data_IF_501785571821
#
_entry.id   IF_501785571821
#
_cell.length_a   1.000
_cell.length_b   1.000
_cell.length_c   1.000
_cell.angle_alpha   90.00
_cell.angle_beta   90.00
_cell.angle_gamma   90.00
#
_symmetry.space_group_name_H-M   'P 1'
#
loop_
_entity.id
_entity.type
_entity.pdbx_description
1 polymer ?
#
# COMPACT_ATOMS: atom_id res chain seq x y z
N UNK A 1 -13.21 -6.89 -18.57
CA UNK A 1 -14.06 -5.63 -19.46
C UNK A 1 -14.07 -5.67 -21.02
N UNK A 2 -15.62 -4.66 -21.31
CA UNK A 2 -15.30 -4.53 -22.89
C UNK A 2 -14.07 -4.25 -23.71
N UNK A 3 -13.30 -3.01 -23.18
CA UNK A 3 -11.98 -2.95 -23.57
C UNK A 3 -10.98 -4.02 -24.16
N UNK A 4 -10.78 -5.35 -22.81
CA UNK A 4 -9.74 -5.87 -22.92
C UNK A 4 -10.58 -6.83 -23.86
N UNK A 5 -11.36 -7.32 -23.99
CA UNK A 5 -12.36 -8.34 -25.00
C UNK A 5 -11.94 -7.62 -26.40
N UNK A 6 -12.15 -6.21 -26.92
CA UNK A 6 -12.55 -5.84 -28.01
C UNK A 6 -11.42 -5.33 -28.53
N UNK A 7 -10.92 -4.85 -27.99
CA UNK A 7 -9.41 -3.85 -28.31
C UNK A 7 -8.33 -4.41 -28.22
N UNK A 8 -8.24 -5.22 -26.99
CA UNK A 8 -7.07 -5.33 -26.22
C UNK A 8 -6.32 -7.03 -26.89
N UNK A 9 -7.03 -8.27 -26.42
CA UNK A 9 -7.04 -9.06 -26.67
C UNK A 9 -6.88 -9.48 -28.39
N UNK A 10 -7.43 -9.07 -29.28
CA UNK A 10 -8.36 -8.51 -30.51
C UNK A 10 -6.90 -8.15 -31.16
N UNK A 11 -6.59 -7.03 -30.38
CA UNK A 11 -5.26 -6.64 -31.18
C UNK A 11 -5.50 -5.49 -32.65
N UNK A 12 -6.68 -5.08 -31.89
CA UNK A 12 -7.09 -4.11 -32.73
C UNK A 12 -6.82 -2.63 -32.62
N UNK A 13 -5.82 -2.55 -32.77
CA UNK A 13 -4.88 -0.73 -32.38
C UNK A 13 -3.63 -0.73 -32.39
N UNK A 14 -2.67 -0.12 -33.21
CA UNK A 14 -1.48 0.16 -33.53
C UNK A 14 -0.57 1.04 -32.21
N UNK A 15 -1.65 1.91 -31.69
CA UNK A 15 -1.69 2.12 -30.36
C UNK A 15 -2.64 2.58 -29.71
N UNK A 16 -2.34 2.36 -28.07
CA UNK A 16 -3.75 2.80 -27.34
C UNK A 16 -3.79 3.90 -26.53
N UNK A 17 -3.77 4.92 -26.63
CA UNK A 17 -4.09 5.84 -25.46
C UNK A 17 -5.57 5.99 -24.45
N UNK A 18 -5.34 6.00 -23.16
CA UNK A 18 -6.12 5.94 -22.10
C UNK A 18 -6.39 7.24 -21.45
N UNK A 19 -6.74 8.06 -21.50
CA UNK A 19 -7.05 9.22 -20.17
C UNK A 19 -8.04 9.04 -19.53
N UNK A 20 -7.86 9.13 -17.81
CA UNK A 20 -8.84 8.62 -16.78
C UNK A 20 -8.04 9.31 -15.37
N UNK A 21 -9.57 9.85 -14.79
CA UNK A 21 -9.58 10.67 -13.45
C UNK A 21 -9.93 9.35 -12.66
N UNK A 22 -10.67 8.88 -13.35
CA UNK A 22 -10.77 7.57 -12.34
C UNK A 22 -10.46 6.67 -12.16
N UNK A 23 -9.95 6.60 -10.72
CA UNK A 23 -8.97 5.23 -9.98
C UNK A 23 -9.52 4.08 -10.10
N UNK A 24 -10.93 4.01 -10.59
CA UNK A 24 -10.69 2.37 -10.39
C UNK A 24 -10.90 1.59 -11.57
N UNK A 25 -10.72 2.79 -12.59
CA UNK A 25 -10.77 2.38 -14.03
C UNK A 25 -9.27 2.37 -14.49
N UNK A 26 -8.30 2.72 -13.65
CA UNK A 26 -6.75 3.20 -13.70
C UNK A 26 -6.45 1.45 -13.14
N UNK A 27 -6.74 0.91 -11.92
CA UNK A 27 -6.34 0.14 -10.99
C UNK A 27 -7.29 -1.00 -12.15
N UNK A 28 -8.16 -1.05 -13.48
CA UNK A 28 -8.28 -1.89 -14.11
C UNK A 28 -7.39 -2.14 -15.33
N UNK A 29 -7.20 -1.10 -15.99
CA UNK A 29 -6.25 -0.94 -17.12
C UNK A 29 -4.91 -1.52 -16.94
N UNK A 30 -4.13 -0.83 -15.35
CA UNK A 30 -3.29 -1.90 -14.81
C UNK A 30 -2.90 -3.74 -15.14
N UNK A 31 -4.17 -4.20 -14.72
CA UNK A 31 -4.79 -5.23 -14.65
C UNK A 31 -4.14 -6.10 -16.51
N UNK A 32 -4.58 -4.79 -17.16
CA UNK A 32 -4.74 -5.61 -18.95
C UNK A 32 -3.35 -6.14 -18.80
N UNK A 33 -3.77 -7.61 -19.86
CA UNK A 33 -2.39 -7.85 -20.18
C UNK A 33 -1.01 -7.37 -20.94
N UNK A 34 0.11 -7.45 -20.88
CA UNK A 34 1.05 -7.07 -21.84
C UNK A 34 1.23 -7.16 -23.32
N UNK A 35 0.10 -7.92 -23.76
CA UNK A 35 0.43 -9.12 -25.00
C UNK A 35 -1.14 -8.77 -25.47
N UNK A 36 -1.17 -9.27 -27.04
CA UNK A 36 -2.18 -9.40 -27.53
C UNK A 36 -2.18 -10.66 -28.12
N UNK A 37 -3.25 -11.32 -29.20
CA UNK A 37 -3.08 -12.25 -29.78
C UNK A 37 -3.25 -11.75 -31.72
N UNK A 38 -2.55 -12.32 -32.65
CA UNK A 38 -2.71 -11.80 -33.76
C UNK A 38 -3.35 -12.56 -34.36
N UNK A 39 -4.01 -12.88 -35.85
CA UNK A 39 -5.25 -13.69 -36.42
C UNK A 39 -4.40 -14.55 -36.32
N UNK A 40 -3.12 -15.10 -36.84
CA UNK A 40 -2.37 -16.22 -36.52
C UNK A 40 -2.42 -17.33 -35.26
N UNK A 41 -2.87 -15.98 -34.20
CA UNK A 41 -3.04 -16.72 -32.68
C UNK A 41 -1.22 -16.42 -31.91
N UNK A 42 -0.86 -16.12 -32.64
CA UNK A 42 0.46 -15.51 -32.28
C UNK A 42 0.66 -14.28 -31.16
N UNK A 43 1.30 -14.93 -29.88
CA UNK A 43 1.16 -13.87 -28.53
C UNK A 43 2.38 -12.69 -28.94
N UNK A 44 1.99 -11.36 -29.25
CA UNK A 44 2.43 -9.92 -29.35
C UNK A 44 2.99 -9.36 -28.23
N UNK A 45 3.76 -8.88 -27.63
CA UNK A 45 3.93 -8.25 -26.36
C UNK A 45 3.63 -6.50 -26.85
N UNK A 46 2.88 -5.81 -25.78
CA UNK A 46 3.04 -4.29 -26.01
C UNK A 46 3.78 -3.60 -25.00
N UNK A 47 4.48 -2.92 -24.90
CA UNK A 47 4.79 -1.56 -24.42
C UNK A 47 3.98 -0.99 -23.69
N UNK A 48 3.83 -0.58 -22.38
CA UNK A 48 2.96 -0.25 -21.71
C UNK A 48 3.50 1.00 -20.40
N UNK A 49 3.05 2.37 -20.72
CA UNK A 49 3.51 3.26 -19.92
C UNK A 49 2.53 3.85 -19.16
N UNK A 50 2.52 4.32 -18.41
CA UNK A 50 1.94 5.10 -17.39
C UNK A 50 2.21 6.45 -17.10
N UNK A 51 1.47 7.53 -16.92
CA UNK A 51 1.89 8.99 -17.23
C UNK A 51 0.96 9.78 -16.35
N UNK A 52 0.81 10.57 -15.24
CA UNK A 52 0.14 11.40 -14.81
C UNK A 52 0.27 13.10 -15.57
N UNK A 53 -0.79 13.20 -15.67
CA UNK A 53 -0.88 14.98 -15.79
C UNK A 53 -0.78 15.94 -14.82
N UNK A 54 0.28 16.23 -14.74
CA UNK A 54 0.77 17.34 -13.53
C UNK A 54 0.75 18.67 -14.09
N UNK A 55 0.05 19.63 -13.60
CA UNK A 55 -0.68 21.23 -13.67
C UNK A 55 0.04 21.91 -12.62
N UNK A 56 1.08 23.18 -13.47
CA UNK A 56 1.35 24.11 -12.57
C UNK A 56 0.41 25.16 -13.27
N UNK A 57 0.27 25.96 -11.86
CA UNK A 57 -0.76 27.30 -13.19
C UNK A 57 -1.62 27.02 -14.33
N UNK A 58 -0.49 27.55 -15.69
CA UNK A 58 -1.28 27.60 -17.01
C UNK A 58 -0.82 26.44 -17.84
N UNK A 59 0.44 25.63 -17.47
CA UNK A 59 1.03 24.66 -17.74
C UNK A 59 0.45 23.54 -17.44
N UNK A 60 0.57 22.57 -18.42
CA UNK A 60 0.14 21.08 -18.16
C UNK A 60 1.42 20.30 -18.46
N UNK A 61 1.97 19.41 -17.95
CA UNK A 61 3.43 18.67 -18.32
C UNK A 61 2.69 16.98 -17.90
N UNK A 62 2.96 16.13 -18.63
CA UNK A 62 2.56 14.95 -19.00
C UNK A 62 4.14 14.60 -18.01
N UNK A 63 3.76 13.52 -17.00
CA UNK A 63 4.96 13.17 -15.65
C UNK A 63 5.27 11.79 -15.92
N UNK A 64 6.12 11.01 -16.10
CA UNK A 64 5.85 9.38 -15.54
C UNK A 64 5.40 9.33 -14.34
N UNK A 65 3.99 8.34 -14.35
CA UNK A 65 3.33 7.95 -13.46
C UNK A 65 4.20 7.59 -11.74
N UNK A 66 4.67 7.95 -11.32
CA UNK A 66 5.00 8.22 -9.52
C UNK A 66 5.42 6.64 -9.69
N UNK A 67 6.24 5.54 -9.38
CA UNK A 67 6.26 4.39 -9.20
C UNK A 67 5.35 3.69 -7.90
N UNK A 68 5.02 4.49 -6.66
CA UNK A 68 3.89 3.95 -5.51
C UNK A 68 2.49 3.91 -6.29
N UNK A 69 2.38 4.85 -7.45
CA UNK A 69 0.84 4.97 -7.99
C UNK A 69 1.13 3.93 -9.07
N UNK A 70 2.11 3.46 -9.15
CA UNK A 70 2.17 2.23 -10.46
C UNK A 70 1.90 1.08 -9.87
N UNK A 71 2.73 0.80 -8.88
CA UNK A 71 3.03 -0.64 -7.87
C UNK A 71 1.98 -1.28 -7.21
N UNK A 72 1.42 -0.10 -6.51
CA UNK A 72 0.30 -1.02 -5.79
C UNK A 72 -0.96 -1.01 -6.62
N UNK A 73 -2.08 -2.14 -5.97
CA UNK A 73 -2.98 -2.19 -6.54
C UNK A 73 -3.94 -1.16 -5.54
N UNK A 74 -4.06 -0.91 -4.70
CA UNK A 74 -4.60 -0.38 -3.75
C UNK A 74 -3.92 0.39 -2.38
N UNK A 75 -4.38 0.96 -1.91
CA UNK A 75 -3.88 2.03 -0.99
C UNK A 75 -3.31 0.93 0.24
N UNK A 76 -4.07 -0.04 0.69
CA UNK A 76 -3.79 -0.99 1.43
C UNK A 76 -3.21 -2.17 1.29
N UNK A 77 -2.70 -2.38 0.33
CA UNK A 77 -1.17 -2.88 0.08
C UNK A 77 -0.22 -2.11 -0.25
N UNK A 78 -0.30 -0.90 -0.77
CA UNK A 78 0.50 0.18 -0.22
C UNK A 78 1.15 0.30 1.26
N UNK A 79 0.37 0.43 2.42
CA UNK A 79 0.39 0.60 3.67
C UNK A 79 1.11 -0.75 4.22
N UNK A 80 0.53 -2.35 4.09
CA UNK A 80 1.20 -3.12 4.18
C UNK A 80 2.88 -2.99 3.67
N UNK A 81 3.01 -2.91 2.72
CA UNK A 81 4.27 -3.00 2.03
C UNK A 81 4.93 -1.81 2.77
N UNK A 82 4.14 -0.49 3.21
CA UNK A 82 5.44 0.36 4.14
C UNK A 82 5.82 -0.02 5.64
N UNK A 83 4.70 -1.11 6.25
CA UNK A 83 5.23 -1.48 7.33
C UNK A 83 5.73 -2.74 6.94
N UNK A 84 5.93 -3.58 6.51
CA UNK A 84 6.33 -4.70 5.85
C UNK A 84 8.66 -4.26 6.09
N UNK A 85 8.66 -3.03 4.83
CA UNK A 85 10.07 -2.23 4.81
C UNK A 85 10.21 -1.70 6.61
N UNK A 86 9.31 -1.41 6.95
CA UNK A 86 9.74 -0.80 8.66
C UNK A 86 10.22 -2.21 9.43
N UNK A 87 9.56 -3.16 9.15
CA UNK A 87 9.93 -4.26 10.08
C UNK A 87 11.76 -4.81 9.62
N UNK A 88 11.43 -4.80 8.22
CA UNK A 88 12.56 -5.45 7.61
C UNK A 88 14.31 -5.02 7.45
N UNK A 89 14.52 -3.47 7.55
CA UNK A 89 15.11 -2.38 7.57
C UNK A 89 15.90 -3.07 8.48
N UNK A 90 17.22 -3.47 9.04
CA UNK A 90 18.39 -3.62 9.97
C UNK A 90 18.81 -2.35 10.35
N UNK A 91 19.27 -1.42 9.39
CA UNK A 91 20.13 0.07 9.81
C UNK A 91 19.13 1.22 9.30
N UNK A 92 18.92 1.85 9.99
CA UNK A 92 18.32 3.43 9.40
C UNK A 92 19.41 4.59 9.51
N UNK A 93 19.27 5.15 7.66
CA UNK A 93 20.05 6.19 7.38
C UNK A 93 19.19 7.00 6.54
N UNK A 94 19.94 8.44 6.20
CA UNK A 94 19.28 9.20 5.53
C UNK A 94 18.47 8.74 4.83
N UNK A 95 18.85 7.91 3.88
CA UNK A 95 17.99 7.40 2.38
C UNK A 95 16.91 6.56 2.80
N UNK A 96 16.24 5.95 4.16
CA UNK A 96 15.42 5.13 4.56
C UNK A 96 14.36 5.86 5.87
N UNK A 97 14.96 6.92 6.10
CA UNK A 97 14.21 7.92 7.98
C UNK A 97 12.91 7.89 7.04
N UNK A 98 12.47 8.72 5.88
CA UNK A 98 11.41 9.15 5.76
C UNK A 98 10.18 7.84 5.76
N UNK A 99 10.73 6.43 5.85
CA UNK A 99 10.00 5.40 5.75
C UNK A 99 9.58 5.35 7.05
N UNK A 100 10.12 5.93 8.42
CA UNK A 100 10.39 5.46 9.77
C UNK A 100 9.01 6.81 10.21
N UNK A 101 9.32 7.99 9.67
CA UNK A 101 8.74 9.14 10.06
C UNK A 101 7.15 8.90 9.49
N UNK A 102 7.01 8.07 8.32
CA UNK A 102 5.87 8.11 8.20
C UNK A 102 4.63 7.07 8.98
N UNK A 103 5.58 6.23 9.37
CA UNK A 103 5.45 4.81 9.80
C UNK A 103 4.19 5.06 11.12
N UNK A 104 3.81 5.70 11.97
CA UNK A 104 2.72 5.68 12.45
C UNK A 104 1.21 6.16 11.82
N UNK A 105 1.41 7.16 10.81
CA UNK A 105 0.39 6.85 9.86
C UNK A 105 0.22 6.19 9.14
N UNK A 106 0.73 5.08 8.13
CA UNK A 106 0.63 4.36 7.61
C UNK A 106 0.30 3.39 8.43
N UNK A 107 0.58 2.70 9.38
CA UNK A 107 0.06 1.61 10.43
C UNK A 107 -1.78 2.04 10.69
N UNK A 108 -1.97 3.06 11.50
CA UNK A 108 -2.95 3.85 11.76
C UNK A 108 -4.08 3.44 10.66
N UNK A 109 -3.65 4.07 9.42
CA UNK A 109 -4.54 4.00 8.18
C UNK A 109 -4.44 2.42 7.67
N UNK A 110 -3.41 1.08 8.03
CA UNK A 110 -3.73 0.16 7.79
C UNK A 110 -4.49 -0.61 8.45
N UNK A 111 -4.71 -0.07 9.89
CA UNK A 111 -5.73 -1.26 10.82
C UNK A 111 -6.77 -0.34 10.68
N UNK A 112 -7.75 1.06 10.26
CA UNK A 112 -8.86 1.17 9.99
C UNK A 112 -9.04 0.55 9.13
N UNK A 113 -8.45 0.04 7.55
CA UNK A 113 -8.84 -0.93 7.21
C UNK A 113 -8.76 -2.56 6.95
N UNK A 114 -7.81 -2.48 7.44
CA UNK A 114 -8.11 -4.09 8.20
C UNK A 114 -8.38 -4.54 9.38
N UNK A 115 -8.72 -3.60 10.17
CA UNK A 115 -9.82 -4.09 10.91
C UNK A 115 -11.50 -4.13 10.32
N UNK A 116 -11.48 -3.27 10.03
CA UNK A 116 -13.05 -3.04 9.13
C UNK A 116 -13.47 -4.07 8.93
N UNK A 117 -12.28 -4.79 7.46
CA UNK A 117 -12.67 -5.81 7.14
C UNK A 117 -12.60 -7.45 8.37
N UNK A 118 -11.88 -7.25 8.76
CA UNK A 118 -12.30 -8.16 10.38
C UNK A 118 -13.18 -7.74 10.91
N UNK A 119 -13.54 -7.05 11.15
CA UNK A 119 -14.80 -6.48 12.32
C UNK A 119 -15.41 -5.81 11.94
N UNK A 120 -16.13 -5.67 10.68
CA UNK A 120 -17.19 -4.59 10.05
C UNK A 120 -18.13 -4.35 10.97
N UNK A 121 -18.39 -4.54 11.64
CA UNK A 121 -19.95 -4.22 12.48
C UNK A 121 -18.80 -3.05 13.74
N UNK A 122 -17.89 -2.91 14.04
CA UNK A 122 -16.55 -1.94 15.06
C UNK A 122 -15.85 -1.35 14.35
N UNK A 123 -15.19 -1.49 13.18
CA UNK A 123 -14.34 -0.95 12.82
C UNK A 123 -12.44 -1.40 13.53
N UNK A 124 -12.14 0.00 13.52
CA UNK A 124 -10.74 0.36 14.19
C UNK A 124 -11.17 0.73 15.94
N UNK A 125 -10.62 0.23 16.84
CA UNK A 125 -11.14 0.51 18.03
C UNK A 125 -10.32 0.22 18.74
N UNK A 126 -10.27 0.68 20.18
CA UNK A 126 -9.45 -0.09 21.08
C UNK A 126 -9.13 -1.80 21.24
N UNK A 127 -10.35 -1.88 21.53
CA UNK A 127 -10.60 -3.77 21.69
C UNK A 127 -10.67 -4.41 20.56
N UNK A 128 -10.52 -3.90 19.15
CA UNK A 128 -10.36 -4.93 17.91
C UNK A 128 -9.06 -4.72 18.32
N UNK A 129 -8.55 -3.40 18.33
CA UNK A 129 -6.91 -3.56 18.30
C UNK A 129 -6.45 -4.51 19.42
N UNK A 130 -6.79 -4.38 20.47
CA UNK A 130 -6.54 -5.60 21.83
C UNK A 130 -7.09 -7.12 21.30
N UNK A 131 -7.89 -7.16 20.30
CA UNK A 131 -8.21 -8.51 20.04
C UNK A 131 -6.75 -8.93 19.04
N UNK A 132 -6.10 -7.73 18.09
CA UNK A 132 -5.43 -8.30 17.18
C UNK A 132 -3.65 -8.06 17.76
N UNK A 133 -3.59 -7.41 18.61
CA UNK A 133 -2.10 -7.73 19.54
C UNK A 133 -1.98 -8.10 20.48
N UNK A 134 -3.29 -8.86 21.42
CA UNK A 134 -3.32 -9.56 22.52
C UNK A 134 -3.68 -8.30 23.52
N UNK A 135 -4.26 -8.73 24.95
CA UNK A 135 -4.73 -8.30 26.15
C UNK A 135 -2.67 -7.39 26.18
N UNK A 136 -2.77 -5.91 26.85
CA UNK A 136 -1.60 -5.02 27.03
C UNK A 136 -0.44 -5.31 26.33
N UNK A 137 -0.65 -5.75 25.01
CA UNK A 137 0.37 -5.39 23.88
C UNK A 137 0.26 -4.54 22.72
N UNK A 138 -1.00 -3.26 22.88
CA UNK A 138 -0.93 -2.56 21.67
C UNK A 138 0.01 -1.24 21.89
N UNK A 139 0.97 -1.10 20.84
CA UNK A 139 2.11 -0.15 20.97
C UNK A 139 1.63 0.94 21.46
N UNK A 140 2.33 2.04 22.06
CA UNK A 140 2.00 2.99 22.20
C UNK A 140 2.01 3.86 21.05
N UNK A 141 2.74 4.06 20.10
CA UNK A 141 3.04 4.46 18.96
C UNK A 141 1.22 4.85 18.22
N UNK A 142 0.42 3.26 18.06
CA UNK A 142 -1.31 3.55 17.72
C UNK A 142 -1.44 4.30 18.79
N UNK A 143 -1.38 3.98 20.18
CA UNK A 143 -2.36 4.00 21.21
C UNK A 143 -2.09 5.60 20.95
N UNK A 144 -1.37 6.51 21.20
CA UNK A 144 -1.45 7.80 21.37
C UNK A 144 -1.68 8.93 20.08
N UNK A 145 -1.79 7.88 18.58
CA UNK A 145 -2.54 8.36 17.70
C UNK A 145 -3.60 8.07 17.60
N UNK A 146 -4.40 7.28 17.85
CA UNK A 146 -5.56 6.88 17.84
C UNK A 146 -6.41 7.91 18.76
N UNK A 147 -5.81 7.90 20.39
CA UNK A 147 -6.79 9.09 21.11
C UNK A 147 -6.39 10.22 20.77
N UNK A 148 -5.21 10.41 19.98
CA UNK A 148 -5.02 12.11 19.87
C UNK A 148 -5.73 12.70 18.35
N UNK A 149 -6.59 11.91 17.54
CA UNK A 149 -7.04 12.18 16.55
C UNK A 149 -8.47 12.09 16.73
N UNK A 150 -8.67 11.01 18.21
CA UNK A 150 -10.70 11.09 18.53
C UNK A 150 -10.72 12.04 19.94
N UNK A 151 -9.72 12.67 20.07
CA UNK A 151 -9.58 14.13 20.92
C UNK A 151 -9.63 15.30 20.49
N UNK A 152 -9.67 15.42 19.33
CA UNK A 152 -9.39 16.86 18.61
C UNK A 152 -7.81 17.08 18.59
N UNK A 153 -7.60 17.32 17.16
CA UNK A 153 -6.22 18.26 17.42
C UNK A 153 -5.06 18.23 18.35
N UNK A 154 -4.83 17.64 19.23
CA UNK A 154 -4.23 18.39 20.60
C UNK A 154 -2.96 17.54 20.26
N UNK A 155 -1.80 18.13 20.11
CA UNK A 155 -0.48 17.70 20.20
C UNK A 155 0.16 17.75 18.83
N UNK A 156 -0.35 18.65 18.02
CA UNK A 156 0.80 19.02 16.98
C UNK A 156 2.69 19.91 16.78
N UNK A 157 1.73 20.95 17.92
CA UNK A 157 3.13 21.43 18.40
C UNK A 157 4.01 20.44 19.63
N UNK A 158 4.07 19.67 20.20
CA UNK A 158 4.68 18.94 21.43
C UNK A 158 5.53 17.69 20.52
N UNK A 159 5.01 17.30 19.30
CA UNK A 159 5.50 16.44 18.13
C UNK A 159 6.40 17.17 17.79
N UNK A 160 6.04 18.40 16.85
CA UNK A 160 7.26 18.86 16.35
C UNK A 160 8.65 19.17 16.86
N UNK A 161 8.38 19.05 18.80
CA UNK A 161 9.34 19.60 19.59
C UNK A 161 10.39 18.26 20.13
N UNK A 162 10.10 16.76 19.74
CA UNK A 162 10.14 15.76 20.13
C UNK A 162 10.80 15.11 18.85
N UNK A 163 12.13 14.40 18.79
CA UNK A 163 12.77 13.34 18.23
C UNK A 163 12.14 12.13 17.61
N UNK A 164 12.06 12.08 16.21
CA UNK A 164 11.40 10.53 15.72
C UNK A 164 12.31 9.39 16.48
N UNK A 165 11.42 8.63 17.25
CA UNK A 165 11.60 7.39 17.85
C UNK A 165 11.76 6.06 16.83
N UNK A 166 12.81 5.84 16.09
CA UNK A 166 12.80 5.38 15.49
C UNK A 166 12.86 3.90 15.55
N UNK A 167 13.52 3.42 16.78
CA UNK A 167 13.78 1.90 17.34
C UNK A 167 12.41 1.90 17.80
N UNK A 168 11.41 2.36 18.05
CA UNK A 168 10.21 1.71 18.41
C UNK A 168 9.03 1.74 17.22
N UNK A 169 9.49 2.27 16.38
CA UNK A 169 8.42 2.30 15.02
C UNK A 169 8.37 1.10 14.42
N UNK A 170 10.39 0.66 14.60
CA UNK A 170 11.19 -0.61 13.96
C UNK A 170 10.07 -1.97 15.17
N UNK A 171 10.44 -2.06 16.22
CA UNK A 171 9.84 -2.95 17.20
C UNK A 171 8.17 -2.94 16.74
N UNK A 172 7.34 -1.86 16.20
CA UNK A 172 6.30 -1.99 16.33
C UNK A 172 5.66 -2.85 14.87
N UNK A 173 6.76 -2.05 14.21
CA UNK A 173 6.22 -3.11 12.66
C UNK A 173 6.38 -4.32 12.44
N UNK A 174 8.09 -4.92 12.96
CA UNK A 174 7.91 -6.23 13.53
C UNK A 174 6.72 -6.87 13.97
N UNK A 175 6.47 -6.60 15.24
CA UNK A 175 5.24 -7.04 15.93
C UNK A 175 3.94 -7.12 15.13
N UNK A 176 3.26 -6.06 14.53
CA UNK A 176 2.23 -5.97 13.23
C UNK A 176 2.75 -7.49 12.34
N UNK A 177 3.74 -7.40 12.01
CA UNK A 177 3.93 -8.72 10.87
C UNK A 177 4.28 -9.64 11.40
N UNK A 178 4.68 -10.01 12.80
CA UNK A 178 4.34 -11.75 13.44
C UNK A 178 2.85 -11.74 13.76
N UNK A 179 2.66 -10.81 14.02
CA UNK A 179 0.76 -11.13 13.98
C UNK A 179 0.03 -11.05 12.95
N UNK A 180 0.44 -10.98 11.86
CA UNK A 180 0.01 -10.88 10.52
C UNK A 180 0.24 -12.29 9.81
N UNK A 181 1.38 -13.02 10.25
CA UNK A 181 2.12 -13.97 9.94
C UNK A 181 1.15 -15.71 11.08
N UNK A 182 0.33 -14.80 11.92
CA UNK A 182 -0.43 -16.01 12.54
C UNK A 182 -1.64 -16.78 11.24
N UNK A 183 -2.11 -15.76 10.12
CA UNK A 183 -2.93 -15.92 8.94
C UNK A 183 -1.99 -16.61 7.95
N UNK A 184 -1.50 -17.45 7.80
CA UNK A 184 -0.47 -17.58 6.53
C UNK A 184 -0.83 -17.63 5.40
N UNK A 185 -2.01 -17.90 5.18
CA UNK A 185 -2.60 -17.41 3.81
C UNK A 185 -2.69 -16.36 3.29
N UNK A 186 -3.42 -15.49 4.42
CA UNK A 186 -3.62 -13.74 4.07
C UNK A 186 -2.50 -13.45 3.90
N UNK A 187 -1.13 -13.84 5.23
CA UNK A 187 0.35 -12.71 4.81
C UNK A 187 1.24 -13.22 3.72
N UNK A 188 0.80 -14.71 3.44
CA UNK A 188 1.07 -15.09 1.54
C UNK A 188 1.08 -14.36 0.31
N UNK A 189 -0.45 -13.72 0.76
CA UNK A 189 -1.24 -13.17 -0.27
C UNK A 189 -0.76 -11.87 -0.60
N UNK A 190 -0.95 -11.21 0.94
CA UNK A 190 -0.23 -10.05 1.14
C UNK A 190 1.31 -9.72 0.65
N UNK A 191 2.03 -10.77 0.99
CA UNK A 191 3.66 -10.48 0.37
C UNK A 191 3.52 -10.50 -1.28
N UNK A 192 3.14 -11.11 -2.00
CA UNK A 192 2.71 -11.77 -3.20
C UNK A 192 2.14 -10.13 -3.99
N UNK A 193 1.29 -9.54 -3.26
CA UNK A 193 0.37 -8.16 -3.65
C UNK A 193 1.75 -7.15 -3.99
N UNK A 194 2.22 -7.25 -2.71
CA UNK A 194 3.43 -6.01 -3.34
C UNK A 194 5.00 -6.51 -3.90
N UNK A 195 4.97 -7.63 -4.47
CA UNK A 195 6.49 -8.27 -4.93
C UNK A 195 7.55 -8.68 -3.86
N UNK A 196 6.96 -9.25 -2.74
CA UNK A 196 8.18 -9.42 -1.94
C UNK A 196 7.95 -11.25 -1.92
N UNK A 197 9.30 -11.77 -1.62
CA UNK A 197 9.37 -13.19 -1.69
C UNK A 197 8.61 -14.11 -0.15
N UNK A 198 7.89 -14.55 -0.37
CA UNK A 198 7.82 -15.62 0.84
C UNK A 198 8.78 -16.37 1.40
N UNK A 199 9.59 -16.10 2.24
CA UNK A 199 10.64 -16.86 3.44
C UNK A 199 9.53 -18.16 3.18
N UNK A 200 9.78 -19.12 2.53
CA UNK A 200 9.69 -20.53 3.11
C UNK A 200 9.90 -21.35 4.74
N UNK A 201 9.56 -20.90 5.63
CA UNK A 201 10.37 -21.59 7.02
C UNK A 201 10.20 -22.75 6.23
N UNK A 202 11.67 -23.60 5.82
CA UNK A 202 11.63 -24.80 5.48
C UNK A 202 12.16 -25.61 7.07
N UNK A 203 10.57 -25.85 7.55
CA UNK A 203 10.79 -26.98 9.03
C UNK A 203 11.73 -28.12 8.97
#
# INVERSE_FOLDING_TARGET
SLLNAEVVEKGKFAQLFVSTHNLDFLKYLKRLKDNYLTAEGDKVKCQKAYFVVVRQDKKSTLQVMPSYLKEYVTEFNYLFHQIHKCASLDTIDDTNYVTFYNFANNARKFFEIYLYYRYPDQGMTPETLSAFFGEDSIPAVLTDRINNEYSHLSGVFERGASPVEVPEMQTTARQIIERLKQDSDQFTSLMKSVGEAVEVETV
#
